data_IF_898828531663
#
_entry.id   IF_898828531663
#
_cell.length_a   1.000
_cell.length_b   1.000
_cell.length_c   1.000
_cell.angle_alpha   90.00
_cell.angle_beta   90.00
_cell.angle_gamma   90.00
#
_symmetry.space_group_name_H-M   'P 1'
#
loop_
_entity.id
_entity.type
_entity.pdbx_description
1 polymer ?
#
# COMPACT_ATOMS: atom_id res chain seq x y z
N UNK A 1 -8.87 7.38 34.08
CA UNK A 1 -10.69 7.14 33.45
C UNK A 1 -10.86 5.85 33.73
N UNK A 2 -11.29 5.34 34.28
CA UNK A 2 -11.74 3.95 34.45
C UNK A 2 -13.23 3.37 33.61
N UNK A 3 -13.19 2.27 32.77
CA UNK A 3 -14.73 1.91 31.99
C UNK A 3 -14.54 0.72 32.06
N UNK A 4 -15.90 0.84 32.76
CA UNK A 4 -16.62 -0.75 32.97
C UNK A 4 -17.07 -1.38 31.70
N UNK A 5 -15.94 -2.43 31.42
CA UNK A 5 -16.16 -3.59 30.32
C UNK A 5 -17.08 -4.81 30.58
N UNK A 6 -18.02 -5.08 31.42
CA UNK A 6 -18.17 -6.38 31.78
C UNK A 6 -18.99 -6.51 31.04
N UNK A 7 -18.90 -7.96 30.57
CA UNK A 7 -19.74 -8.45 29.62
C UNK A 7 -19.54 -8.31 27.96
N UNK A 8 -18.14 -7.39 27.75
CA UNK A 8 -17.66 -7.05 26.78
C UNK A 8 -16.14 -7.99 26.15
N UNK A 9 -16.04 -8.20 24.92
CA UNK A 9 -14.90 -8.13 24.46
C UNK A 9 -13.96 -7.08 24.32
N UNK A 10 -13.00 -7.17 24.61
CA UNK A 10 -11.66 -5.79 24.41
C UNK A 10 -10.76 -6.90 22.71
N UNK A 11 -11.19 -5.76 21.43
CA UNK A 11 -10.49 -6.46 20.54
C UNK A 11 -9.60 -5.63 20.48
N UNK A 12 -8.22 -5.67 19.63
CA UNK A 12 -7.44 -4.71 18.83
C UNK A 12 -8.26 -3.82 17.53
N UNK A 13 -8.12 -2.40 17.65
CA UNK A 13 -8.55 -2.03 16.58
C UNK A 13 -7.98 -2.60 15.20
N UNK A 14 -8.84 -2.98 13.90
CA UNK A 14 -8.91 -3.48 12.85
C UNK A 14 -8.25 -2.40 12.20
N UNK A 15 -7.23 -3.08 11.10
CA UNK A 15 -6.06 -3.03 10.24
C UNK A 15 -6.63 -2.86 8.72
N UNK A 16 -6.64 -2.36 8.08
CA UNK A 16 -6.99 -2.06 6.95
C UNK A 16 -5.75 -2.28 5.40
N UNK A 17 -5.59 -3.48 5.64
CA UNK A 17 -3.92 -2.97 4.69
C UNK A 17 -4.51 -2.51 2.58
N UNK A 18 -5.10 -2.44 2.05
CA UNK A 18 -5.69 -2.26 1.13
C UNK A 18 -7.01 -1.40 1.33
N UNK A 19 -6.39 0.14 1.53
CA UNK A 19 -7.49 1.27 1.33
C UNK A 19 -6.96 2.16 0.16
N UNK A 20 -7.93 3.16 -0.40
CA UNK A 20 -8.03 4.21 -1.23
C UNK A 20 -8.11 5.62 -0.94
N UNK A 21 -8.02 6.37 0.37
CA UNK A 21 -8.67 7.06 0.72
C UNK A 21 -8.93 8.78 -0.18
N UNK A 22 -9.91 9.69 0.54
CA UNK A 22 -9.58 10.45 -0.72
C UNK A 22 -8.22 11.60 -0.54
N UNK A 23 -7.82 11.76 -1.81
CA UNK A 23 -6.58 12.40 -2.08
C UNK A 23 -6.83 13.80 -1.92
N UNK A 24 -6.30 14.49 -1.83
CA UNK A 24 -6.04 16.13 -2.07
C UNK A 24 -6.82 16.52 -3.65
N UNK A 25 -8.03 17.17 -3.27
CA UNK A 25 -8.84 17.98 -4.63
C UNK A 25 -7.81 19.19 -4.70
N UNK A 26 -7.37 19.71 -6.13
CA UNK A 26 -7.02 20.98 -6.43
C UNK A 26 -5.37 21.34 -5.23
N UNK A 27 -4.49 20.04 -5.03
CA UNK A 27 -3.58 20.60 -4.45
C UNK A 27 -3.55 21.36 -2.53
N UNK A 28 -5.42 21.17 -2.35
CA UNK A 28 -5.56 21.83 -1.05
C UNK A 28 -5.96 20.92 -0.05
N UNK A 29 -5.20 20.62 1.21
CA UNK A 29 -5.27 19.76 2.25
C UNK A 29 -6.65 20.27 2.85
N UNK A 30 -7.20 18.98 3.53
CA UNK A 30 -8.67 19.30 3.85
C UNK A 30 -8.52 19.48 5.61
N UNK A 31 -9.31 20.39 6.03
CA UNK A 31 -8.74 20.80 7.49
C UNK A 31 -9.22 19.53 8.12
N UNK A 32 -10.09 18.41 7.62
CA UNK A 32 -10.51 17.34 8.64
C UNK A 32 -10.56 16.07 6.84
N UNK A 33 -10.22 15.25 6.94
CA UNK A 33 -10.01 13.79 6.34
C UNK A 33 -11.63 13.09 6.53
N UNK A 34 -12.76 13.01 6.24
CA UNK A 34 -14.00 12.58 6.46
C UNK A 34 -13.73 11.28 6.45
N UNK A 35 -13.05 10.21 5.15
CA UNK A 35 -12.62 8.85 5.04
C UNK A 35 -12.44 8.02 6.34
N UNK A 36 -10.97 9.15 7.16
CA UNK A 36 -10.22 8.79 8.22
C UNK A 36 -11.29 8.79 9.76
N UNK A 37 -12.25 9.82 9.70
CA UNK A 37 -13.85 9.61 10.48
C UNK A 37 -14.37 8.35 9.96
N UNK A 38 -14.64 8.21 9.23
CA UNK A 38 -15.50 7.04 8.56
C UNK A 38 -14.46 5.75 9.47
N UNK A 39 -13.49 5.10 8.53
CA UNK A 39 -12.49 4.73 9.19
C UNK A 39 -12.52 4.31 10.76
N UNK A 40 -12.54 5.42 11.61
CA UNK A 40 -12.32 5.36 12.97
C UNK A 40 -13.74 4.68 13.26
N UNK A 41 -14.83 5.47 12.76
CA UNK A 41 -16.04 5.35 13.20
C UNK A 41 -16.62 3.44 13.49
N UNK A 42 -15.87 2.81 12.20
CA UNK A 42 -16.09 1.94 11.84
C UNK A 42 -15.06 0.55 12.80
N UNK A 43 -14.03 1.41 13.51
CA UNK A 43 -13.12 0.74 14.13
C UNK A 43 -11.91 -0.06 13.42
N UNK A 44 -11.69 0.78 12.53
CA UNK A 44 -10.47 0.91 11.41
C UNK A 44 -9.66 1.79 11.79
N UNK A 45 -8.71 1.11 12.77
CA UNK A 45 -7.62 2.24 13.81
C UNK A 45 -6.16 2.52 13.19
N UNK A 46 -5.72 1.64 12.03
CA UNK A 46 -5.05 1.86 10.98
C UNK A 46 -5.14 1.40 9.73
N UNK A 47 -3.91 2.02 8.85
CA UNK A 47 -4.53 1.29 8.04
C UNK A 47 -3.59 1.41 6.92
N UNK A 48 -3.13 1.24 5.38
CA UNK A 48 -2.20 1.46 4.46
C UNK A 48 -2.78 2.01 3.00
N UNK A 49 -3.08 3.28 2.82
CA UNK A 49 -3.02 3.69 1.42
C UNK A 49 -2.52 3.34 -0.32
N UNK A 50 -3.10 2.25 -0.60
CA UNK A 50 -1.90 1.59 -1.57
C UNK A 50 -2.56 2.65 -2.91
N UNK A 51 -1.48 2.86 -3.78
CA UNK A 51 -1.19 3.91 -5.02
C UNK A 51 -2.18 4.93 -5.04
N UNK A 52 -1.75 6.05 -4.49
CA UNK A 52 -1.75 7.30 -4.23
C UNK A 52 -1.99 7.67 -5.56
N UNK A 53 -2.60 9.03 -6.31
CA UNK A 53 -2.35 9.41 -7.52
C UNK A 53 -0.89 10.30 -7.34
N UNK A 54 -0.83 10.78 -5.64
CA UNK A 54 -0.26 11.86 -5.35
C UNK A 54 0.95 11.42 -3.99
N UNK A 55 1.58 12.19 -3.34
CA UNK A 55 2.37 11.95 -2.02
C UNK A 55 1.51 12.82 -1.14
N UNK A 56 0.34 13.20 -0.93
CA UNK A 56 -0.25 14.14 -0.31
C UNK A 56 -0.82 13.01 0.68
N UNK A 57 -1.10 11.98 1.07
CA UNK A 57 -1.15 10.83 2.13
C UNK A 57 0.01 10.94 2.97
N UNK A 58 1.23 10.81 2.47
CA UNK A 58 1.88 11.32 3.63
C UNK A 58 2.41 12.55 4.86
N UNK A 59 0.85 13.71 4.17
CA UNK A 59 0.94 14.78 4.56
C UNK A 59 -0.16 14.85 5.76
N UNK A 60 -1.29 14.00 5.38
CA UNK A 60 -2.36 13.46 6.13
C UNK A 60 -2.30 12.30 7.46
N UNK A 61 -0.83 11.83 6.87
CA UNK A 61 0.01 10.87 8.22
C UNK A 61 0.58 11.99 9.16
N UNK A 62 1.11 12.76 8.29
CA UNK A 62 1.94 13.52 9.66
C UNK A 62 0.91 14.35 10.38
N UNK A 63 -0.50 15.07 9.90
CA UNK A 63 -1.18 15.83 10.77
C UNK A 63 -1.85 14.95 11.29
N UNK A 64 -2.06 13.48 11.44
CA UNK A 64 -2.68 12.44 12.56
C UNK A 64 -1.78 12.24 13.56
N UNK A 65 -0.17 12.37 13.17
CA UNK A 65 0.68 11.60 14.03
C UNK A 65 0.76 13.12 14.73
N UNK A 66 0.82 14.09 15.08
CA UNK A 66 1.11 15.23 15.64
C UNK A 66 -0.22 15.87 15.83
N UNK A 67 -1.62 15.18 15.71
CA UNK A 67 -2.61 15.24 16.22
C UNK A 67 -3.62 16.68 15.83
N UNK A 68 -3.00 17.16 14.73
CA UNK A 68 -3.42 18.57 13.96
C UNK A 68 -5.18 18.02 13.45
N UNK A 69 -5.11 16.67 12.64
CA UNK A 69 -6.10 15.73 12.40
C UNK A 69 -6.67 14.65 13.46
N UNK A 70 -8.21 14.54 13.34
CA UNK A 70 -8.76 13.12 13.71
C UNK A 70 -8.45 12.14 12.75
N UNK A 71 -7.91 11.09 12.89
CA UNK A 71 -7.96 10.13 12.00
C UNK A 71 -7.40 8.56 12.71
N UNK A 72 -7.82 7.25 11.99
CA UNK A 72 -6.65 6.32 11.90
C UNK A 72 -5.39 6.46 11.25
N UNK A 73 -4.07 5.45 11.96
CA UNK A 73 -2.95 5.72 11.58
C UNK A 73 -3.01 5.32 10.37
N UNK A 74 -2.58 6.10 9.19
CA UNK A 74 -2.50 5.88 7.78
C UNK A 74 -0.67 6.31 7.48
N UNK A 75 -0.60 5.10 6.81
CA UNK A 75 0.42 4.39 5.78
C UNK A 75 0.28 4.53 4.57
N UNK A 76 1.07 5.01 3.89
CA UNK A 76 1.31 5.07 2.15
C UNK A 76 2.73 4.55 1.45
N UNK A 77 2.43 3.49 0.28
CA UNK A 77 2.81 3.44 -0.78
C UNK A 77 3.52 4.36 -1.04
N UNK A 78 2.78 5.72 -1.34
CA UNK A 78 2.62 7.16 -2.59
C UNK A 78 2.55 6.68 -4.03
N UNK A 79 2.43 7.34 -4.58
CA UNK A 79 2.61 6.89 -6.30
C UNK A 79 2.83 5.74 -6.40
N UNK A 80 1.98 4.81 -7.16
CA UNK A 80 2.12 3.40 -7.83
C UNK A 80 3.34 3.52 -8.48
N UNK A 81 3.68 2.27 -8.90
CA UNK A 81 4.80 2.08 -9.75
C UNK A 81 4.17 1.43 -11.09
N UNK A 82 4.03 2.36 -12.40
CA UNK A 82 3.00 1.42 -13.07
C UNK A 82 4.11 0.82 -14.21
N UNK A 83 3.28 0.25 -15.31
CA UNK A 83 4.09 -0.63 -16.06
C UNK A 83 4.80 0.18 -17.42
N UNK A 84 4.34 1.88 -17.52
CA UNK A 84 4.79 2.33 -18.64
C UNK A 84 6.22 3.24 -17.98
N UNK A 85 6.60 2.86 -16.75
CA UNK A 85 7.77 3.56 -15.85
C UNK A 85 9.20 2.91 -17.02
N UNK A 86 8.42 1.40 -17.91
CA UNK A 86 9.66 1.10 -18.82
C UNK A 86 10.89 0.81 -18.60
N UNK A 87 11.31 0.79 -17.15
CA UNK A 87 12.47 0.21 -16.34
C UNK A 87 13.80 -0.53 -17.52
N UNK A 88 14.57 -0.31 -17.81
CA UNK A 88 15.74 -0.69 -18.48
C UNK A 88 16.77 -1.53 -17.83
N UNK A 89 17.24 -0.52 -16.44
CA UNK A 89 18.29 -1.24 -15.53
C UNK A 89 17.77 -1.31 -14.13
N UNK A 90 18.32 -2.15 -13.23
CA UNK A 90 18.43 -2.34 -12.20
C UNK A 90 18.96 -0.41 -11.41
N UNK A 91 19.30 0.03 -11.69
CA UNK A 91 20.10 1.33 -11.63
C UNK A 91 18.89 2.23 -11.72
N UNK A 92 18.02 2.22 -12.54
CA UNK A 92 16.92 3.50 -12.60
C UNK A 92 15.91 2.74 -11.23
N UNK A 93 15.55 1.63 -11.35
CA UNK A 93 14.63 1.32 -11.07
C UNK A 93 15.27 1.63 -8.88
N UNK A 94 16.41 1.04 -8.87
CA UNK A 94 16.97 2.03 -7.36
C UNK A 94 17.09 3.57 -7.38
N UNK A 95 17.27 3.70 -7.85
CA UNK A 95 16.71 5.45 -8.45
C UNK A 95 15.56 6.08 -7.78
N UNK A 96 14.92 5.44 -8.56
CA UNK A 96 13.34 5.57 -7.64
C UNK A 96 12.87 4.81 -6.51
N UNK A 97 13.52 4.02 -6.56
CA UNK A 97 13.19 3.25 -5.16
C UNK A 97 13.86 4.14 -3.56
N UNK A 98 14.95 4.71 -4.14
CA UNK A 98 15.73 5.62 -3.13
C UNK A 98 15.26 6.71 -2.75
N UNK A 99 14.49 7.48 -3.55
CA UNK A 99 13.32 8.51 -3.76
C UNK A 99 12.24 8.75 -2.70
N UNK A 100 11.30 6.97 -2.56
CA UNK A 100 10.49 6.64 -1.74
C UNK A 100 10.55 5.99 -0.62
N UNK A 101 11.77 5.63 -0.23
CA UNK A 101 12.82 5.09 1.05
C UNK A 101 13.55 6.66 1.90
N UNK A 102 13.69 7.47 0.96
CA UNK A 102 14.56 8.53 1.89
C UNK A 102 13.78 9.87 1.86
N UNK A 103 12.67 9.63 1.07
CA UNK A 103 12.33 11.62 1.02
C UNK A 103 10.97 11.01 1.52
N UNK A 104 10.18 10.21 0.54
CA UNK A 104 8.96 10.06 1.32
C UNK A 104 8.66 8.74 2.80
N UNK A 105 9.66 8.57 3.17
CA UNK A 105 10.15 7.55 4.43
C UNK A 105 9.09 6.39 3.88
N UNK A 106 8.55 5.93 2.95
CA UNK A 106 8.29 4.76 3.32
C UNK A 106 8.58 3.02 2.65
N UNK A 107 8.30 2.51 3.87
CA UNK A 107 9.02 1.29 3.24
C UNK A 107 8.21 0.15 2.16
N UNK A 108 7.29 0.79 2.59
CA UNK A 108 5.90 -0.59 1.40
C UNK A 108 5.95 0.68 -0.05
N UNK A 109 5.97 -0.50 -1.29
CA UNK A 109 5.71 -0.29 -2.46
C UNK A 109 4.96 -0.80 -2.95
N UNK A 110 3.77 0.06 -4.23
CA UNK A 110 2.85 -0.46 -4.72
C UNK A 110 3.83 -0.41 -6.36
N UNK A 111 3.88 -1.72 -6.54
CA UNK A 111 4.17 -2.01 -7.73
C UNK A 111 3.33 -3.01 -8.86
N UNK A 112 2.79 -1.68 -9.24
CA UNK A 112 0.81 -2.27 -10.61
C UNK A 112 1.50 -3.26 -11.04
N UNK A 113 1.41 -2.91 -12.70
CA UNK A 113 1.57 -3.67 -13.75
C UNK A 113 2.87 -3.40 -14.40
N UNK A 114 3.81 -3.45 -13.47
CA UNK A 114 5.55 -3.02 -14.01
C UNK A 114 5.85 -3.88 -15.28
N UNK A 115 5.83 -3.65 -16.32
CA UNK A 115 6.43 -4.26 -17.48
C UNK A 115 6.27 -5.19 -18.06
N UNK A 116 7.52 -6.18 -18.30
CA UNK A 116 8.02 -7.41 -18.30
C UNK A 116 8.67 -8.22 -17.01
N UNK A 117 8.82 -9.33 -17.04
CA UNK A 117 8.96 -10.01 -16.09
C UNK A 117 10.40 -9.66 -15.34
N UNK A 118 11.92 -9.04 -16.23
CA UNK A 118 12.60 -9.18 -15.70
C UNK A 118 12.47 -7.59 -15.75
N UNK A 119 11.40 -6.84 -15.53
CA UNK A 119 11.36 -5.18 -14.67
C UNK A 119 10.95 -5.60 -13.45
N UNK A 120 9.90 -6.60 -13.46
CA UNK A 120 9.26 -6.74 -12.09
C UNK A 120 10.47 -7.62 -11.35
N UNK A 121 11.48 -8.18 -11.65
CA UNK A 121 12.18 -8.86 -10.35
C UNK A 121 13.72 -7.46 -10.37
N UNK A 122 13.93 -6.69 -11.67
CA UNK A 122 14.34 -5.45 -10.98
C UNK A 122 14.16 -4.74 -10.15
N UNK A 123 12.66 -4.81 -9.93
CA UNK A 123 11.74 -4.48 -8.57
C UNK A 123 11.58 -4.60 -7.38
N UNK A 124 11.76 -6.10 -7.53
CA UNK A 124 11.92 -6.66 -6.04
C UNK A 124 13.23 -7.10 -5.84
N UNK A 125 14.43 -6.89 -6.75
CA UNK A 125 16.06 -6.88 -5.96
C UNK A 125 16.06 -5.87 -5.79
N UNK A 126 15.76 -4.62 -6.05
CA UNK A 126 15.97 -3.07 -5.46
C UNK A 126 15.22 -2.64 -4.43
N UNK A 127 14.21 -3.09 -4.61
CA UNK A 127 13.76 -3.42 -2.92
C UNK A 127 14.17 -3.95 -1.52
N UNK A 128 14.73 -4.69 -2.18
CA UNK A 128 15.41 -6.06 -1.38
C UNK A 128 16.52 -5.09 -0.78
N UNK A 129 17.17 -4.75 -1.61
CA UNK A 129 18.68 -3.99 -1.29
C UNK A 129 18.31 -2.51 -0.33
N UNK A 130 17.14 -1.81 -0.55
CA UNK A 130 16.81 -1.03 -0.04
C UNK A 130 15.72 -1.00 1.28
N UNK A 131 15.48 -2.44 1.52
CA UNK A 131 14.63 -2.84 3.02
C UNK A 131 13.26 -2.19 2.70
N UNK A 132 12.63 -2.34 1.72
CA UNK A 132 11.58 -2.10 1.32
C UNK A 132 10.39 -3.29 0.62
N UNK A 133 9.20 -3.42 0.83
CA UNK A 133 7.74 -4.40 0.85
C UNK A 133 7.44 -3.99 -0.39
N UNK A 134 8.06 -4.84 -1.52
CA UNK A 134 6.66 -4.02 -2.82
C UNK A 134 5.56 -5.20 -2.74
N UNK A 135 4.29 -5.12 -3.00
CA UNK A 135 3.39 -5.38 -3.74
C UNK A 135 2.90 -5.21 -4.94
N UNK A 136 2.16 -6.11 -5.40
CA UNK A 136 1.62 -6.06 -6.71
C UNK A 136 -0.31 -5.99 -6.77
N UNK A 137 -0.63 -5.45 -7.58
CA UNK A 137 -1.83 -5.17 -8.08
C UNK A 137 -2.42 -7.11 -7.70
N UNK A 138 -1.81 -7.99 -8.78
CA UNK A 138 -2.43 -9.24 -8.91
C UNK A 138 -2.66 -8.96 -10.41
N UNK A 139 -3.07 -10.33 -10.82
CA UNK A 139 -3.46 -10.11 -12.24
C UNK A 139 -4.63 -11.55 -11.91
N UNK A 140 -5.89 -11.75 -13.28
CA UNK A 140 -6.87 -12.31 -13.14
C UNK A 140 -6.17 -13.93 -13.66
N UNK A 141 -5.15 -13.78 -13.56
CA UNK A 141 -4.23 -15.17 -14.26
C UNK A 141 -3.44 -15.57 -12.90
N UNK A 142 -3.21 -16.86 -12.63
CA UNK A 142 -3.10 -17.47 -11.89
C UNK A 142 -1.23 -17.80 -12.12
N UNK A 143 -0.85 -18.48 -12.93
CA UNK A 143 0.41 -18.10 -13.41
C UNK A 143 1.13 -17.60 -13.27
N UNK A 144 0.77 -15.69 -13.57
CA UNK A 144 1.49 -14.49 -13.59
C UNK A 144 1.56 -14.40 -11.94
N UNK A 145 0.62 -14.31 -11.10
CA UNK A 145 0.62 -14.12 -9.36
C UNK A 145 1.68 -15.13 -9.27
N UNK A 146 1.51 -16.46 -9.28
CA UNK A 146 2.77 -17.25 -9.06
C UNK A 146 4.23 -16.72 -9.36
N UNK A 147 3.85 -16.04 -10.24
CA UNK A 147 5.62 -15.60 -10.83
C UNK A 147 5.76 -14.09 -9.68
N UNK A 148 4.87 -13.61 -9.51
CA UNK A 148 4.85 -12.73 -8.55
C UNK A 148 5.61 -13.62 -6.78
N UNK A 149 4.66 -14.40 -6.52
CA UNK A 149 5.40 -14.46 -5.73
C UNK A 149 6.81 -15.16 -5.69
N UNK A 150 7.06 -15.88 -6.70
CA UNK A 150 8.61 -16.98 -6.93
C UNK A 150 9.20 -15.40 -7.09
N UNK A 151 9.09 -14.31 -7.72
CA UNK A 151 10.11 -13.81 -7.86
C UNK A 151 9.92 -12.49 -6.47
N UNK A 152 9.53 -12.29 -5.44
CA UNK A 152 9.26 -11.95 -3.95
C UNK A 152 8.41 -11.27 -3.49
N UNK A 153 7.71 -10.93 -4.43
CA UNK A 153 6.71 -9.60 -4.19
C UNK A 153 6.42 -10.63 -2.79
N UNK A 154 5.96 -9.19 -1.56
CA UNK A 154 5.44 -9.11 -0.22
C UNK A 154 4.06 -9.34 -0.51
N UNK A 155 3.29 -8.75 -1.17
CA UNK A 155 1.96 -9.18 -1.38
C UNK A 155 1.69 -8.93 -2.77
N UNK A 156 0.46 -9.94 -3.02
CA UNK A 156 -0.73 -9.99 -4.05
C UNK A 156 -1.94 -9.26 -3.57
N UNK A 157 -2.32 -8.54 -4.13
CA UNK A 157 -3.41 -7.75 -4.44
C UNK A 157 -4.36 -8.26 -5.29
N UNK A 158 -5.97 -7.67 -4.88
CA UNK A 158 -6.87 -8.29 -5.91
C UNK A 158 -6.93 -9.69 -6.80
N UNK A 159 -6.46 -10.82 -5.65
CA UNK A 159 -6.48 -11.87 -6.18
C UNK A 159 -7.87 -12.76 -6.04
N UNK A 160 -8.07 -12.93 -7.18
CA UNK A 160 -9.25 -13.79 -7.48
C UNK A 160 -9.25 -14.49 -8.76
N UNK A 161 -7.61 -15.67 -8.38
CA UNK A 161 -7.35 -16.49 -9.56
C UNK A 161 -8.36 -17.00 -9.78
N UNK A 162 -9.30 -16.92 -11.08
CA UNK A 162 -9.92 -18.23 -11.03
C UNK A 162 -8.71 -19.56 -11.53
N UNK A 163 -8.88 -20.11 -10.58
CA UNK A 163 -7.83 -21.19 -10.64
C UNK A 163 -8.77 -22.47 -11.60
N UNK A 164 -8.25 -22.73 -11.93
CA UNK A 164 -8.40 -24.44 -12.89
C UNK A 164 -8.37 -25.34 -11.72
N UNK A 165 -7.39 -25.40 -10.55
CA UNK A 165 -7.27 -26.45 -9.59
C UNK A 165 -8.48 -26.90 -8.76
N UNK A 166 -9.50 -26.10 -8.78
CA UNK A 166 -10.52 -26.46 -8.24
C UNK A 166 -11.75 -27.11 -9.40
N UNK A 167 -11.55 -27.71 -10.20
CA UNK A 167 -11.92 -28.10 -11.50
C UNK A 167 -11.86 -29.75 -11.17
N UNK A 168 -10.89 -29.63 -10.42
CA UNK A 168 -10.35 -31.72 -10.28
C UNK A 168 -10.36 -32.07 -9.37
N UNK A 169 -11.63 -31.72 -8.35
CA UNK A 169 -11.99 -32.88 -7.65
C UNK A 169 -13.46 -33.06 -7.78
#
# INVERSE_FOLDING_TARGET
KVFDVKGKTITPGFVDTHAHWSEIKRGILDTQNWAFLANLAYGVTAGLDVQTGSNDMFAYQDLVDTGDILGQRAFSTGPGVFSDNNFQSMEEVKGVLTKYRKYYGTHNIKSYLVGNRKQRQYMVQAAKELEMMPTTEGALDLKLDLTHVIDGFHGNEHTLPITPLYNDV
#
